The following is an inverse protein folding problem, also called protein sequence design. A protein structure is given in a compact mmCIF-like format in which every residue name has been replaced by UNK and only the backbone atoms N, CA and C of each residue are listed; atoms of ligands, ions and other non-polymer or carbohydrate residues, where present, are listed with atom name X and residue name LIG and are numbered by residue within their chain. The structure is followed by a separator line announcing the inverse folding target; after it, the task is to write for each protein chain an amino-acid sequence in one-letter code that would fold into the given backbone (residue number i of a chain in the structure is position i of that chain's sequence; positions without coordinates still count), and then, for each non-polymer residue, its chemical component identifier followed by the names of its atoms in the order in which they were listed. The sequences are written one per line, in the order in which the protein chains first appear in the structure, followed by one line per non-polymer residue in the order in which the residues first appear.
data_IF_937418345799
#
_entry.id   IF_937418345799
#
_cell.length_a   1.000
_cell.length_b   1.000
_cell.length_c   1.000
_cell.angle_alpha   90.00
_cell.angle_beta   90.00
_cell.angle_gamma   90.00
#
_symmetry.space_group_name_H-M   'P 1'
#
loop_
_entity.id
_entity.type
_entity.pdbx_description
1 polymer ?
#
# COMPACT_ATOMS: atom_id res chain seq x y z
N UNK A 1 -48.13 -27.14 0.52
CA UNK A 1 -48.45 -27.79 -0.69
C UNK A 1 -47.46 -27.18 -1.46
N UNK A 2 -46.55 -27.41 -2.19
CA UNK A 2 -46.42 -29.02 -2.62
C UNK A 2 -44.87 -28.48 -3.25
N UNK A 3 -43.81 -29.15 -3.10
CA UNK A 3 -42.22 -29.16 -4.15
C UNK A 3 -42.55 -30.16 -5.06
N UNK A 4 -42.04 -29.85 -6.40
CA UNK A 4 -41.33 -30.73 -7.49
C UNK A 4 -39.91 -30.70 -7.14
N UNK A 5 -38.95 -31.35 -7.10
CA UNK A 5 -38.68 -33.01 -7.03
C UNK A 5 -38.66 -33.21 -8.99
N UNK A 6 -37.72 -33.29 -8.91
CA UNK A 6 -37.67 -34.42 -10.86
C UNK A 6 -36.32 -33.37 -11.19
N UNK A 7 -35.33 -33.68 -11.31
CA UNK A 7 -34.52 -34.98 -11.67
C UNK A 7 -33.03 -34.69 -11.54
N UNK A 8 -32.71 -35.98 -10.22
CA UNK A 8 -31.72 -36.29 -9.87
C UNK A 8 -30.80 -37.15 -10.77
N UNK A 9 -29.83 -37.08 -10.88
CA UNK A 9 -28.89 -37.66 -11.82
C UNK A 9 -28.54 -37.44 -13.07
N UNK A 10 -27.89 -36.97 -13.78
CA UNK A 10 -26.84 -37.37 -14.93
C UNK A 10 -25.55 -36.77 -14.28
N UNK A 11 -24.77 -37.88 -13.52
CA UNK A 11 -23.40 -38.16 -13.21
C UNK A 11 -22.62 -38.44 -14.55
N UNK A 12 -21.66 -37.47 -14.37
CA UNK A 12 -19.34 -37.60 -15.15
C UNK A 12 -19.84 -38.10 -16.27
N UNK A 13 -18.77 -37.06 -16.96
CA UNK A 13 -17.80 -37.00 -17.51
C UNK A 13 -17.30 -35.50 -18.55
N UNK A 14 -16.75 -34.98 -17.19
CA UNK A 14 -15.59 -34.50 -17.97
C UNK A 14 -14.11 -34.02 -17.26
N UNK A 15 -13.10 -35.06 -16.70
CA UNK A 15 -11.99 -35.03 -15.86
C UNK A 15 -11.51 -33.52 -16.81
N UNK A 16 -11.48 -33.19 -15.41
CA UNK A 16 -10.58 -31.38 -16.38
C UNK A 16 -10.20 -31.49 -14.36
N UNK A 17 -8.89 -31.97 -14.52
CA UNK A 17 -7.98 -31.62 -13.05
C UNK A 17 -7.41 -30.36 -12.96
N UNK A 18 -7.87 -29.46 -12.08
CA UNK A 18 -7.51 -27.78 -11.62
C UNK A 18 -7.15 -28.44 -10.32
N UNK A 19 -6.58 -28.77 -9.70
CA UNK A 19 -5.69 -29.30 -8.25
C UNK A 19 -5.80 -27.58 -7.77
N UNK A 20 -6.19 -26.97 -7.05
CA UNK A 20 -6.94 -26.32 -6.04
C UNK A 20 -5.06 -26.49 -4.62
N UNK A 21 -3.75 -26.61 -5.62
CA UNK A 21 -3.29 -26.48 -4.38
C UNK A 21 -3.29 -25.21 -3.71
N UNK A 22 -3.41 -25.40 -1.83
CA UNK A 22 -3.68 -24.89 -1.28
C UNK A 22 -1.97 -24.19 -1.41
N UNK A 23 -2.56 -22.77 -1.45
CA UNK A 23 -1.46 -21.87 -0.74
C UNK A 23 -1.00 -22.16 0.14
N UNK A 24 0.29 -22.50 0.89
CA UNK A 24 0.83 -22.61 1.71
C UNK A 24 0.83 -21.20 2.47
N UNK A 25 -0.08 -21.05 3.45
CA UNK A 25 0.39 -19.83 4.34
C UNK A 25 1.94 -19.91 4.79
N UNK A 26 2.56 -19.26 3.82
CA UNK A 26 3.66 -18.53 4.57
C UNK A 26 3.77 -18.28 6.15
N UNK A 27 3.80 -19.38 6.53
CA UNK A 27 4.11 -20.28 8.63
C UNK A 27 5.41 -19.77 8.33
N UNK A 28 6.31 -18.78 8.10
CA UNK A 28 7.35 -18.87 8.47
C UNK A 28 7.77 -16.97 8.36
N UNK A 29 7.68 -15.98 9.34
CA UNK A 29 8.34 -14.98 9.79
C UNK A 29 7.91 -14.68 11.23
N UNK A 30 8.44 -15.47 12.18
CA UNK A 30 9.19 -14.96 13.42
C UNK A 30 10.16 -14.53 13.79
N UNK A 31 10.17 -13.75 12.43
CA UNK A 31 11.49 -12.11 12.93
C UNK A 31 11.01 -11.67 14.32
N UNK A 32 11.11 -12.02 15.06
CA UNK A 32 11.75 -10.93 16.51
C UNK A 32 11.24 -9.83 16.39
N UNK A 33 9.98 -10.13 16.94
CA UNK A 33 9.44 -8.54 17.74
C UNK A 33 10.24 -8.80 19.12
N UNK A 34 11.58 -8.65 18.67
CA UNK A 34 12.48 -8.33 20.22
C UNK A 34 13.48 -7.21 19.65
N UNK A 35 13.00 -5.65 19.20
CA UNK A 35 13.45 -4.68 19.34
C UNK A 35 12.23 -3.83 18.86
N UNK A 36 12.05 -3.34 19.83
CA UNK A 36 11.30 -1.87 19.80
C UNK A 36 13.36 -1.11 20.29
N UNK A 37 14.23 -1.15 19.13
CA UNK A 37 15.39 -0.79 19.30
C UNK A 37 15.11 0.80 19.27
N UNK A 38 15.92 1.60 20.18
CA UNK A 38 15.94 3.11 20.29
C UNK A 38 16.56 3.49 19.02
N UNK A 39 15.26 4.23 18.25
CA UNK A 39 15.32 5.00 16.89
C UNK A 39 16.25 5.77 16.78
N UNK A 40 17.57 5.88 16.34
CA UNK A 40 19.04 6.38 15.80
C UNK A 40 18.65 7.37 15.15
N UNK A 41 19.79 8.42 15.62
CA UNK A 41 19.69 9.49 14.40
C UNK A 41 20.09 9.28 12.75
N UNK A 42 20.74 8.28 12.88
CA UNK A 42 20.80 7.88 11.41
C UNK A 42 19.55 6.80 10.78
N UNK A 43 18.64 6.70 11.82
CA UNK A 43 17.63 5.97 11.39
C UNK A 43 16.52 7.65 10.51
N UNK A 44 16.50 8.12 11.15
CA UNK A 44 15.76 9.56 10.91
C UNK A 44 16.50 9.68 9.63
N UNK A 45 17.93 9.86 9.21
CA UNK A 45 18.43 10.56 8.09
C UNK A 45 18.26 9.60 6.91
N UNK A 46 18.16 8.12 7.59
CA UNK A 46 17.53 7.42 6.26
C UNK A 46 16.38 7.13 6.12
N UNK A 47 15.22 7.56 6.96
CA UNK A 47 14.09 8.01 6.25
C UNK A 47 13.77 9.03 5.93
N UNK A 48 14.65 10.33 6.44
CA UNK A 48 14.29 11.68 5.44
C UNK A 48 14.65 11.55 4.14
N UNK A 49 15.76 10.94 3.89
CA UNK A 49 16.72 10.40 2.21
C UNK A 49 15.17 9.79 1.18
N UNK A 50 14.46 8.87 2.05
CA UNK A 50 13.38 7.94 1.69
C UNK A 50 11.89 9.01 1.24
N UNK A 51 11.96 9.78 1.86
CA UNK A 51 11.06 10.83 1.67
C UNK A 51 11.51 11.87 1.06
N UNK A 52 12.77 12.09 0.50
CA UNK A 52 13.17 13.02 -0.45
C UNK A 52 13.25 14.81 0.74
N UNK A 53 13.77 14.46 1.93
CA UNK A 53 13.83 15.58 2.64
C UNK A 53 15.09 15.83 3.22
N UNK A 54 15.54 17.38 3.37
CA UNK A 54 16.34 17.67 3.70
C UNK A 54 16.68 18.04 5.11
N UNK A 55 16.98 17.85 5.78
CA UNK A 55 16.94 17.48 7.07
C UNK A 55 18.40 18.49 7.79
N UNK A 56 18.26 19.39 8.42
CA UNK A 56 19.50 20.23 8.93
C UNK A 56 19.94 19.11 10.02
N UNK A 57 21.49 19.20 10.09
CA UNK A 57 22.15 18.20 11.38
C UNK A 57 21.56 18.74 12.39
N UNK A 58 21.59 20.22 13.20
CA UNK A 58 21.19 20.57 14.28
C UNK A 58 19.36 20.57 14.73
N UNK A 59 18.76 19.74 13.88
CA UNK A 59 16.91 19.02 14.09
C UNK A 59 17.54 17.62 14.23
N UNK A 60 18.14 16.96 13.83
CA UNK A 60 18.02 15.52 13.90
C UNK A 60 17.54 15.21 15.28
N UNK A 61 18.39 15.51 16.37
CA UNK A 61 17.90 15.33 18.10
C UNK A 61 16.37 15.23 18.16
N UNK A 62 16.07 16.85 17.58
CA UNK A 62 14.81 17.35 18.41
C UNK A 62 13.78 15.99 17.70
N UNK A 63 14.00 15.98 15.98
CA UNK A 63 13.15 15.13 15.03
C UNK A 63 13.45 13.33 15.72
N UNK A 64 14.65 13.02 16.09
CA UNK A 64 14.62 11.40 16.33
C UNK A 64 13.86 11.39 18.03
N UNK A 65 13.61 12.68 18.87
CA UNK A 65 12.81 12.25 20.16
C UNK A 65 11.11 13.02 19.64
N UNK A 66 11.05 13.28 18.78
CA UNK A 66 10.12 13.08 18.19
C UNK A 66 9.26 12.15 17.87
N UNK A 67 9.93 11.83 16.87
CA UNK A 67 9.36 10.14 16.38
C UNK A 67 9.41 9.08 17.50
N UNK A 68 10.22 8.92 18.40
CA UNK A 68 10.19 8.27 19.56
C UNK A 68 9.14 8.34 20.47
N UNK A 69 8.68 9.29 20.60
CA UNK A 69 7.57 9.45 21.63
C UNK A 69 6.49 9.16 20.42
N UNK A 70 6.16 9.11 19.09
CA UNK A 70 5.37 9.01 18.46
C UNK A 70 4.98 7.34 17.85
N UNK A 71 6.05 6.61 17.95
CA UNK A 71 6.02 5.24 17.86
C UNK A 71 5.56 4.43 19.27
N UNK A 72 6.01 5.35 20.50
CA UNK A 72 5.66 4.61 21.83
C UNK A 72 4.37 5.34 22.29
N UNK A 73 3.80 6.17 21.30
CA UNK A 73 2.45 6.07 21.08
C UNK A 73 1.65 5.18 20.39
N UNK A 74 2.16 5.08 19.22
CA UNK A 74 1.65 4.04 18.71
C UNK A 74 1.70 2.33 19.14
N UNK A 75 2.47 2.08 20.00
CA UNK A 75 2.50 0.71 20.97
C UNK A 75 1.37 0.69 21.24
N UNK A 76 0.57 1.31 21.81
CA UNK A 76 -0.59 1.35 22.64
C UNK A 76 -1.52 0.57 21.78
N UNK A 77 -2.15 0.30 20.50
CA UNK A 77 -2.08 -0.38 19.53
C UNK A 77 -2.42 -1.80 19.46
N UNK A 78 -0.78 -2.30 20.48
CA UNK A 78 -0.13 -3.99 20.46
C UNK A 78 -0.87 -4.44 21.65
N UNK A 79 -1.40 -3.82 22.67
CA UNK A 79 -2.51 -4.36 23.61
C UNK A 79 -3.47 -4.59 23.07
N UNK A 80 -4.29 -4.66 21.98
CA UNK A 80 -5.53 -5.20 21.53
C UNK A 80 -5.22 -6.51 20.75
N UNK A 81 -5.77 -7.67 21.34
CA UNK A 81 -5.78 -8.90 20.91
C UNK A 81 -6.54 -8.87 19.21
N UNK A 82 -5.57 -8.99 18.48
CA UNK A 82 -5.69 -8.82 16.57
C UNK A 82 -6.24 -10.43 16.20
N UNK A 83 -6.03 -11.56 16.99
CA UNK A 83 -6.05 -12.66 16.63
C UNK A 83 -7.04 -13.40 15.70
N UNK A 84 -7.09 -13.43 14.51
CA UNK A 84 -8.33 -13.75 14.21
C UNK A 84 -9.53 -12.88 13.01
N UNK A 85 -8.66 -11.34 13.29
CA UNK A 85 -9.42 -10.18 12.96
C UNK A 85 -8.85 -9.86 11.29
N UNK A 86 -9.60 -9.84 10.94
CA UNK A 86 -9.06 -9.71 9.27
C UNK A 86 -8.96 -8.29 9.24
N UNK A 87 -7.73 -7.55 8.49
CA UNK A 87 -7.19 -5.69 8.59
C UNK A 87 -8.49 -5.80 7.27
N UNK A 88 -8.96 -4.31 7.91
CA UNK A 88 -10.23 -3.86 7.31
C UNK A 88 -9.67 -2.98 5.95
N UNK A 89 -10.74 -3.49 4.66
CA UNK A 89 -10.02 -2.91 3.68
C UNK A 89 -10.30 -2.00 3.16
N UNK A 90 -10.08 -0.76 2.06
CA UNK A 90 -10.20 0.51 1.92
C UNK A 90 -11.50 0.41 1.56
N UNK A 91 -12.87 1.29 1.53
CA UNK A 91 -13.81 1.38 1.59
C UNK A 91 -14.98 0.69 1.95
N UNK A 92 -15.03 -0.35 3.14
CA UNK A 92 -15.32 -1.07 3.87
C UNK A 92 -16.60 -0.70 4.17
N UNK A 93 -17.71 -1.18 3.91
CA UNK A 93 -18.21 -2.58 3.41
C UNK A 93 -17.83 -2.33 1.79
N UNK A 94 -17.66 -3.44 1.25
CA UNK A 94 -16.86 -3.81 -0.08
C UNK A 94 -17.49 -2.81 -1.32
N UNK A 95 -16.71 -2.00 -1.80
CA UNK A 95 -17.40 -1.13 -2.59
C UNK A 95 -17.23 -1.81 -3.80
N UNK A 96 -17.79 -2.23 -4.73
CA UNK A 96 -17.69 -2.56 -6.14
C UNK A 96 -16.58 -1.54 -6.89
N UNK A 97 -15.27 -2.72 -7.23
CA UNK A 97 -14.61 -1.60 -7.94
C UNK A 97 -15.26 -1.32 -9.15
N UNK A 98 -15.15 0.19 -9.33
CA UNK A 98 -15.51 1.21 -10.24
C UNK A 98 -14.98 1.11 -11.77
N UNK A 99 -15.06 -0.22 -12.46
CA UNK A 99 -14.27 0.62 -13.91
C UNK A 99 -14.90 2.14 -14.40
N UNK A 100 -13.79 2.31 -14.99
CA UNK A 100 -13.83 3.59 -15.91
C UNK A 100 -13.77 2.72 -17.70
N UNK A 101 -14.93 3.49 -18.04
CA UNK A 101 -15.14 2.86 -19.56
C UNK A 101 -13.46 3.31 -20.46
N UNK A 102 -12.98 2.60 -21.03
CA UNK A 102 -12.25 2.77 -22.17
C UNK A 102 -12.52 3.81 -23.48
N UNK A 103 -13.31 5.05 -22.69
CA UNK A 103 -13.27 5.93 -24.01
C UNK A 103 -12.41 7.20 -23.65
N UNK A 104 -11.92 7.51 -24.89
CA UNK A 104 -11.19 8.50 -25.15
C UNK A 104 -11.32 10.15 -24.79
N UNK A 105 -11.00 10.71 -23.96
CA UNK A 105 -11.45 12.31 -23.42
C UNK A 105 -10.27 13.07 -24.06
N UNK A 106 -10.64 14.60 -23.93
CA UNK A 106 -10.10 15.61 -24.21
C UNK A 106 -9.22 15.66 -23.18
N UNK A 107 -8.14 15.60 -23.36
CA UNK A 107 -6.88 16.25 -22.81
C UNK A 107 -6.80 17.59 -22.62
N UNK A 108 -6.11 18.02 -21.94
CA UNK A 108 -4.97 19.61 -21.09
C UNK A 108 -5.01 19.88 -22.75
N UNK A 109 -5.08 21.02 -22.93
CA UNK A 109 -4.09 21.67 -23.56
C UNK A 109 -2.44 21.66 -22.76
N UNK A 110 -1.03 21.44 -23.86
CA UNK A 110 -0.16 21.78 -23.70
C UNK A 110 0.34 22.97 -22.66
N UNK A 111 -0.25 24.14 -22.82
CA UNK A 111 0.04 25.45 -22.18
C UNK A 111 -0.70 25.25 -20.58
N UNK A 112 -2.39 24.71 -20.45
CA UNK A 112 -2.88 24.78 -19.55
C UNK A 112 -2.19 23.48 -18.68
N UNK A 113 -1.26 22.14 -18.88
CA UNK A 113 -0.14 21.36 -18.67
C UNK A 113 0.94 22.25 -17.84
N UNK A 114 1.21 23.07 -18.34
CA UNK A 114 2.21 23.61 -17.97
C UNK A 114 2.35 24.71 -17.48
N UNK A 115 0.76 25.56 -17.23
CA UNK A 115 0.88 26.32 -16.56
C UNK A 115 1.35 26.77 -15.29
N UNK A 116 1.41 25.52 -14.57
CA UNK A 116 2.32 25.41 -12.98
C UNK A 116 3.47 25.07 -13.37
N UNK A 117 4.48 24.49 -14.06
CA UNK A 117 6.01 24.17 -14.51
C UNK A 117 6.42 24.78 -13.85
N UNK A 118 7.84 25.07 -12.55
CA UNK A 118 8.42 25.68 -12.09
C UNK A 118 9.37 26.18 -13.34
N UNK A 119 10.08 25.11 -14.07
CA UNK A 119 10.54 25.36 -15.54
C UNK A 119 9.86 24.67 -16.59
N UNK A 120 9.65 25.35 -17.89
CA UNK A 120 9.42 24.44 -18.89
C UNK A 120 10.49 25.24 -20.09
N UNK A 121 10.21 24.19 -20.82
CA UNK A 121 10.92 25.02 -22.46
C UNK A 121 10.63 24.01 -23.50
N UNK A 122 10.21 24.61 -24.49
CA UNK A 122 9.79 24.12 -25.93
C UNK A 122 8.29 22.97 -25.65
N UNK A 123 7.89 23.32 -25.41
CA UNK A 123 6.37 22.36 -24.43
C UNK A 123 6.66 21.63 -23.38
N UNK A 124 7.84 21.44 -22.79
CA UNK A 124 8.30 20.00 -21.70
C UNK A 124 8.63 20.43 -20.27
N UNK A 125 8.33 19.32 -19.75
CA UNK A 125 9.19 20.17 -18.55
C UNK A 125 10.68 19.96 -18.22
N UNK A 126 11.28 20.74 -17.83
CA UNK A 126 12.89 20.85 -17.89
C UNK A 126 13.15 20.63 -16.49
N UNK A 127 14.27 19.12 -16.25
CA UNK A 127 14.59 19.04 -14.97
C UNK A 127 15.94 18.78 -15.29
N UNK A 128 16.59 18.72 -14.25
CA UNK A 128 18.32 18.13 -14.13
C UNK A 128 18.30 17.02 -14.33
N UNK A 129 19.11 16.58 -15.58
CA UNK A 129 19.27 15.20 -16.06
C UNK A 129 19.36 13.97 -15.07
N UNK A 130 18.44 13.36 -15.02
CA UNK A 130 18.97 11.60 -14.13
C UNK A 130 19.91 11.18 -14.57
N UNK A 131 20.92 11.60 -14.39
CA UNK A 131 22.45 10.83 -14.50
C UNK A 131 23.14 10.56 -13.12
N UNK A 132 23.29 9.26 -12.96
CA UNK A 132 23.70 8.49 -11.53
C UNK A 132 25.00 8.32 -11.08
#
# INVERSE_FOLDING_TARGET
MRFPSLLRTLFLRLTGSMSRSPTTADSDDSTTTETAEVVSQEDVRHLADLARLDVEEGRLEALTGDLRRLLDFAQQLGEVDTAGVEPMPPGAPAIPQRLRPDDAREPLSQEDALENAPDADEGFFRTPSALE
#
